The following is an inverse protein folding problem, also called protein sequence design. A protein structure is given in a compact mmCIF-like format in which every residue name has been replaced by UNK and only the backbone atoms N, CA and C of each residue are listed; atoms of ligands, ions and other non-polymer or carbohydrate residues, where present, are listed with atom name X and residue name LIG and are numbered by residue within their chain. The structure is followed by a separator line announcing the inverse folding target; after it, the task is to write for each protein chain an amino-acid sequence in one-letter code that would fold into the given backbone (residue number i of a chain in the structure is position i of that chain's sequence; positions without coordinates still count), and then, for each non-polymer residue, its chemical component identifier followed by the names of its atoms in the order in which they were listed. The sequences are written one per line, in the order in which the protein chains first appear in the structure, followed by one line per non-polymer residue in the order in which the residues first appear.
data_IF_605949041218
#
_entry.id   IF_605949041218
#
_cell.length_a   1.000
_cell.length_b   1.000
_cell.length_c   1.000
_cell.angle_alpha   90.00
_cell.angle_beta   90.00
_cell.angle_gamma   90.00
#
_symmetry.space_group_name_H-M   'P 1'
#
loop_
_entity.id
_entity.type
_entity.pdbx_description
1 polymer ?
#
# COMPACT_ATOMS: atom_id res chain seq x y z
N UNK A 1 12.99 -20.03 11.37
CA UNK A 1 12.93 -18.96 10.79
C UNK A 1 12.11 -18.91 9.62
N UNK A 2 11.65 -17.80 9.31
CA UNK A 2 10.94 -17.63 8.55
C UNK A 2 12.11 -16.50 7.24
N UNK A 3 11.94 -16.22 6.07
CA UNK A 3 12.49 -16.12 5.18
C UNK A 3 11.81 -15.34 3.87
N UNK A 4 11.48 -14.19 4.21
CA UNK A 4 10.82 -12.79 2.70
C UNK A 4 11.89 -13.26 1.32
N UNK A 5 10.72 -13.30 0.51
CA UNK A 5 11.48 -12.80 -1.09
C UNK A 5 9.99 -12.25 -1.62
N UNK A 6 10.00 -11.19 -1.86
CA UNK A 6 9.13 -10.28 -2.36
C UNK A 6 9.35 -9.81 -3.80
N UNK A 7 7.95 -9.94 -5.08
CA UNK A 7 8.18 -8.84 -5.99
C UNK A 7 6.81 -7.90 -6.17
N UNK A 8 7.83 -6.59 -6.39
CA UNK A 8 6.46 -5.73 -6.69
C UNK A 8 6.84 -5.34 -8.24
N UNK A 9 5.42 -5.67 -9.44
CA UNK A 9 5.57 -5.53 -10.80
C UNK A 9 4.85 -4.66 -11.11
N UNK A 10 5.03 -3.29 -11.49
CA UNK A 10 3.93 -2.53 -12.33
C UNK A 10 4.24 -2.47 -13.91
N UNK A 11 3.27 -3.24 -14.84
CA UNK A 11 2.73 -3.11 -15.91
C UNK A 11 2.16 -2.10 -16.57
N UNK A 12 2.17 -1.24 -17.42
CA UNK A 12 1.38 -0.42 -18.13
C UNK A 12 1.71 -0.82 -19.43
N UNK A 13 0.22 -1.24 -20.23
CA UNK A 13 0.35 -1.30 -21.82
C UNK A 13 -0.89 -1.31 -22.27
N UNK A 14 -0.90 -0.51 -23.41
CA UNK A 14 -2.12 0.13 -23.57
C UNK A 14 -1.56 1.32 -25.58
N UNK A 15 -2.98 1.30 -25.90
CA UNK A 15 -2.53 2.32 -26.83
C UNK A 15 -3.12 3.40 -27.53
N UNK A 16 -2.98 4.50 -27.75
CA UNK A 16 -3.93 5.07 -27.64
C UNK A 16 -4.11 5.48 -29.47
N UNK A 17 -5.21 5.54 -29.83
CA UNK A 17 -5.73 5.23 -31.65
C UNK A 17 -6.89 6.62 -31.85
N UNK A 18 -6.29 6.90 -33.35
CA UNK A 18 -7.43 7.86 -33.57
C UNK A 18 -7.83 7.12 -35.29
N UNK A 19 -9.10 6.93 -35.12
CA UNK A 19 -9.15 6.84 -36.54
C UNK A 19 -9.37 8.02 -37.27
N UNK A 20 -9.12 7.54 -38.90
CA UNK A 20 -9.13 8.43 -40.21
C UNK A 20 -10.19 7.52 -41.32
N UNK A 21 -10.63 8.19 -42.06
CA UNK A 21 -11.55 7.37 -43.18
C UNK A 21 -10.64 6.48 -44.30
N UNK A 22 -9.26 6.69 -44.15
CA UNK A 22 -8.71 5.42 -44.52
C UNK A 22 -7.96 4.47 -43.62
N UNK A 23 -7.46 5.34 -42.30
CA UNK A 23 -6.01 4.64 -41.98
C UNK A 23 -6.61 4.96 -40.34
N UNK A 24 -5.52 4.38 -39.27
CA UNK A 24 -5.81 4.28 -37.80
C UNK A 24 -4.33 4.43 -37.08
N UNK A 25 -3.69 5.65 -37.40
CA UNK A 25 -2.42 5.56 -36.67
C UNK A 25 -2.35 5.16 -35.04
N UNK A 26 -1.48 4.65 -34.49
CA UNK A 26 -1.19 3.62 -33.18
C UNK A 26 0.00 4.24 -32.44
N UNK A 27 -0.06 4.68 -31.24
CA UNK A 27 0.68 4.82 -30.48
C UNK A 27 0.64 4.66 -29.36
N UNK A 28 1.52 2.73 -29.11
CA UNK A 28 1.86 2.26 -28.22
C UNK A 28 2.38 2.78 -27.27
N UNK A 29 1.75 2.12 -26.41
CA UNK A 29 2.82 2.05 -24.71
C UNK A 29 2.93 1.18 -24.05
N UNK A 30 4.41 0.64 -23.85
CA UNK A 30 4.61 -0.87 -22.98
C UNK A 30 6.02 -0.52 -21.58
N UNK A 31 5.40 -0.16 -20.31
CA UNK A 31 6.27 -0.01 -19.29
C UNK A 31 6.26 -1.43 -18.57
N UNK A 32 7.48 -1.64 -18.25
CA UNK A 32 7.45 -2.97 -16.99
C UNK A 32 8.45 -2.38 -16.02
N UNK A 33 8.04 -2.39 -15.12
CA UNK A 33 9.12 -2.11 -13.65
C UNK A 33 8.87 -3.08 -13.21
N UNK A 34 9.90 -3.44 -12.38
CA UNK A 34 9.91 -4.63 -11.07
C UNK A 34 10.97 -4.09 -10.05
N UNK A 35 10.44 -4.27 -8.90
CA UNK A 35 10.96 -4.37 -7.11
C UNK A 35 10.95 -5.91 -6.42
N UNK A 36 12.31 -5.96 -6.61
CA UNK A 36 12.82 -7.23 -5.78
C UNK A 36 13.18 -6.84 -3.94
N UNK A 37 12.30 -7.74 -3.51
CA UNK A 37 13.07 -7.74 -2.03
C UNK A 37 13.49 -8.90 -1.48
N UNK A 38 14.57 -8.41 -1.07
CA UNK A 38 15.45 -9.86 -0.48
C UNK A 38 15.17 -9.92 1.13
N UNK A 39 15.20 -11.25 1.75
CA UNK A 39 15.42 -11.17 2.92
C UNK A 39 16.75 -10.22 4.06
N UNK A 40 16.46 -9.40 4.80
CA UNK A 40 17.12 -8.47 5.73
C UNK A 40 16.93 -7.10 5.88
N UNK A 41 17.60 -6.44 6.22
CA UNK A 41 17.28 -4.73 6.90
C UNK A 41 17.48 -3.97 5.66
N UNK A 42 18.50 -4.34 4.81
CA UNK A 42 19.27 -3.27 4.14
C UNK A 42 18.25 -2.89 2.89
N UNK A 43 18.97 -1.92 1.51
CA UNK A 43 18.45 -1.52 0.71
C UNK A 43 17.86 -2.85 -0.27
N UNK A 44 16.51 -2.46 -0.62
CA UNK A 44 15.75 -3.26 -1.33
C UNK A 44 15.34 -4.48 -0.45
N UNK A 45 15.75 -4.53 0.77
CA UNK A 45 15.36 -5.94 1.54
C UNK A 45 14.38 -5.64 2.78
N UNK A 46 13.67 -6.64 2.89
CA UNK A 46 12.85 -6.66 4.02
C UNK A 46 12.78 -7.94 4.86
N UNK A 47 12.51 -8.34 5.70
CA UNK A 47 12.07 -9.57 6.46
C UNK A 47 10.47 -10.03 7.16
N UNK A 48 10.02 -8.42 7.11
CA UNK A 48 8.49 -8.74 7.72
C UNK A 48 7.62 -8.49 6.69
N UNK A 49 6.63 -9.28 6.54
CA UNK A 49 5.44 -9.47 5.52
C UNK A 49 4.03 -9.72 6.63
N UNK A 50 3.18 -8.94 6.26
CA UNK A 50 1.49 -8.80 6.17
C UNK A 50 0.93 -8.74 4.83
N UNK A 51 -0.24 -9.06 5.03
CA UNK A 51 -1.51 -9.04 4.19
C UNK A 51 -2.75 -9.62 4.98
N UNK A 52 -3.33 -8.80 4.29
CA UNK A 52 -4.94 -8.75 4.67
C UNK A 52 -6.12 -8.28 3.77
N UNK A 53 -7.31 -9.14 4.31
CA UNK A 53 -8.26 -8.44 3.42
C UNK A 53 -9.10 -8.21 4.45
N UNK A 54 -9.79 -6.64 4.72
CA UNK A 54 -10.53 -5.99 5.81
C UNK A 54 -11.59 -5.47 5.17
N UNK A 55 -12.80 -5.30 5.96
CA UNK A 55 -13.73 -4.65 6.09
C UNK A 55 -14.20 -3.66 6.84
N UNK A 56 -14.29 -2.41 6.97
CA UNK A 56 -14.20 -0.87 7.38
C UNK A 56 -15.92 -1.19 7.14
N UNK A 57 -16.41 -0.04 7.98
CA UNK A 57 -17.92 -0.29 8.10
C UNK A 57 -18.10 1.06 8.86
N UNK A 58 -18.54 2.45 8.61
CA UNK A 58 -18.96 3.90 9.22
C UNK A 58 -18.04 4.31 10.07
N UNK A 59 -17.13 3.35 10.49
CA UNK A 59 -16.34 4.24 11.54
C UNK A 59 -14.86 3.47 11.29
N UNK A 60 -13.69 4.59 11.29
CA UNK A 60 -12.59 3.78 11.04
C UNK A 60 -11.83 3.03 11.69
N UNK A 61 -10.75 2.36 11.32
CA UNK A 61 -9.84 1.88 11.89
C UNK A 61 -8.70 1.48 12.02
N UNK A 62 -7.90 1.73 12.73
CA UNK A 62 -6.68 1.77 13.26
C UNK A 62 -5.52 0.66 13.63
N UNK A 63 -5.11 0.39 12.70
CA UNK A 63 -4.31 -0.54 13.03
C UNK A 63 -2.41 -0.21 13.52
N UNK A 64 -1.98 -0.33 14.68
CA UNK A 64 -0.34 -0.49 15.09
C UNK A 64 0.27 -1.43 14.52
N UNK A 65 1.31 -0.62 13.74
CA UNK A 65 1.73 -0.93 12.37
C UNK A 65 3.36 -2.13 13.80
N UNK A 66 3.51 -1.90 14.94
CA UNK A 66 4.33 -2.28 15.81
C UNK A 66 4.10 -2.96 16.78
N UNK A 67 2.98 -3.27 17.48
CA UNK A 67 2.00 -4.53 18.04
C UNK A 67 1.17 -5.28 17.73
N UNK A 68 0.15 -4.84 16.86
CA UNK A 68 -1.00 -5.56 16.75
C UNK A 68 -1.07 -6.13 15.26
N UNK A 69 -0.60 -6.69 14.46
CA UNK A 69 -0.47 -7.08 13.51
C UNK A 69 0.36 -8.68 13.45
N UNK A 70 -0.24 -9.98 12.95
CA UNK A 70 -0.13 -11.24 13.02
C UNK A 70 0.19 -11.42 11.57
N UNK A 71 1.27 -12.08 11.04
CA UNK A 71 1.73 -13.00 9.81
C UNK A 71 0.85 -13.75 9.38
N UNK A 72 0.91 -14.52 8.69
CA UNK A 72 0.26 -15.94 8.23
C UNK A 72 0.69 -17.34 8.65
N UNK A 73 1.53 -16.69 9.84
CA UNK A 73 2.27 -17.73 10.64
C UNK A 73 1.66 -17.90 12.00
N UNK A 74 1.29 -16.95 12.18
CA UNK A 74 0.40 -16.47 13.78
C UNK A 74 1.53 -15.65 14.30
N UNK A 75 2.65 -14.92 14.08
CA UNK A 75 3.84 -14.56 14.45
C UNK A 75 3.47 -13.33 14.54
N UNK A 76 3.64 -12.84 15.74
CA UNK A 76 3.48 -10.85 15.19
C UNK A 76 4.41 -10.21 14.60
N UNK A 77 4.08 -9.72 14.36
CA UNK A 77 4.90 -8.69 12.83
C UNK A 77 5.19 -7.11 13.63
N UNK A 78 6.47 -6.90 13.43
CA UNK A 78 6.92 -5.19 14.59
C UNK A 78 7.81 -5.00 13.24
N UNK A 79 7.01 -3.78 12.20
CA UNK A 79 7.85 -2.86 11.76
C UNK A 79 8.62 -1.74 12.41
N UNK A 80 9.96 -1.55 11.99
CA UNK A 80 10.67 -0.47 12.77
C UNK A 80 11.19 0.69 11.26
N UNK A 81 10.60 -0.71 9.91
CA UNK A 81 10.47 0.45 8.49
C UNK A 81 10.20 -0.48 7.73
N UNK A 82 9.03 0.48 7.19
CA UNK A 82 8.24 0.07 6.00
C UNK A 82 8.68 0.09 4.58
N UNK A 83 9.29 -0.40 3.50
CA UNK A 83 9.31 -0.86 2.71
C UNK A 83 8.39 -0.37 1.53
N UNK A 84 7.43 -1.03 1.43
CA UNK A 84 6.11 -1.02 0.46
C UNK A 84 4.88 -0.99 1.34
N UNK A 85 4.12 -0.64 0.81
CA UNK A 85 2.42 -0.41 1.43
C UNK A 85 1.88 0.03 -0.32
N UNK A 86 0.76 -1.44 0.08
CA UNK A 86 -0.34 -1.50 -1.25
C UNK A 86 -1.82 -1.47 -0.27
N UNK A 87 -2.48 -0.63 -0.98
CA UNK A 87 -4.11 -1.19 -0.97
C UNK A 87 -4.77 -0.79 -1.74
N UNK A 88 -5.79 -1.84 -2.12
CA UNK A 88 -6.35 -1.70 -3.23
C UNK A 88 -8.53 -1.54 -2.71
N UNK A 89 -8.50 -0.29 -3.05
CA UNK A 89 -10.02 -0.37 -2.95
C UNK A 89 -10.89 -1.21 -3.26
N UNK A 90 -11.92 -2.34 -2.95
CA UNK A 90 -12.04 -3.37 -3.38
C UNK A 90 -14.04 -3.33 -3.81
N UNK A 91 -14.05 -1.94 -3.18
CA UNK A 91 -15.51 -1.29 -3.66
C UNK A 91 -15.66 -0.61 -4.99
N UNK A 92 -16.40 -1.81 -5.86
CA UNK A 92 -17.17 -0.57 -7.03
C UNK A 92 -18.49 0.21 -6.94
N UNK A 93 -19.01 0.49 -5.74
CA UNK A 93 -19.92 1.69 -5.65
C UNK A 93 -19.33 3.40 -5.73
N UNK A 94 -19.98 3.68 -6.57
CA UNK A 94 -19.61 5.38 -6.72
C UNK A 94 -19.56 6.16 -5.60
N UNK A 95 -18.39 6.98 -4.94
CA UNK A 95 -18.46 7.63 -4.07
C UNK A 95 -18.06 6.61 -3.15
N UNK A 96 -17.37 5.08 -2.96
CA UNK A 96 -17.16 4.58 -1.73
C UNK A 96 -15.41 4.62 -1.71
N UNK A 97 -15.37 6.14 -1.34
CA UNK A 97 -13.82 6.18 -1.09
C UNK A 97 -13.27 6.35 -0.17
N UNK A 98 -11.87 4.74 -0.15
CA UNK A 98 -11.56 4.83 1.55
C UNK A 98 -10.18 5.25 1.25
N UNK A 99 -10.18 6.28 2.71
CA UNK A 99 -9.16 7.38 3.14
C UNK A 99 -8.12 6.66 4.02
N UNK A 100 -6.56 6.71 3.45
CA UNK A 100 -6.13 6.41 4.08
C UNK A 100 -4.90 7.48 4.72
N UNK A 101 -4.98 7.63 6.01
CA UNK A 101 -4.16 8.49 6.66
C UNK A 101 -3.14 7.93 7.98
N UNK A 102 -2.82 8.28 8.31
CA UNK A 102 -1.31 7.98 10.00
C UNK A 102 -0.71 8.78 10.05
N UNK A 103 -0.64 8.88 11.43
CA UNK A 103 0.62 9.46 12.25
C UNK A 103 1.99 8.68 12.05
N UNK A 104 2.13 7.50 11.34
CA UNK A 104 2.82 6.47 11.72
C UNK A 104 4.27 6.79 10.92
N UNK A 105 4.58 7.65 10.51
CA UNK A 105 5.63 7.54 9.56
C UNK A 105 6.46 8.61 9.43
N UNK A 106 7.28 8.97 10.29
CA UNK A 106 8.12 10.50 10.62
C UNK A 106 8.98 11.06 9.43
N UNK A 107 9.40 10.06 7.97
CA UNK A 107 9.79 10.65 6.48
C UNK A 107 8.76 10.40 5.95
N UNK A 108 7.51 10.08 5.36
CA UNK A 108 6.45 9.81 5.23
C UNK A 108 5.65 10.76 4.66
N UNK A 109 6.26 12.01 4.39
CA UNK A 109 5.17 13.50 4.17
C UNK A 109 4.21 13.59 3.01
N UNK A 110 4.11 12.37 2.51
CA UNK A 110 2.30 12.16 1.54
C UNK A 110 1.17 12.08 3.15
N UNK A 111 1.71 11.00 3.85
CA UNK A 111 0.47 10.96 5.07
C UNK A 111 0.80 11.57 6.40
N UNK A 112 2.60 11.53 6.70
CA UNK A 112 2.93 12.24 7.73
C UNK A 112 2.21 13.67 8.23
N UNK A 113 1.50 13.45 9.30
CA UNK A 113 0.72 14.09 10.31
C UNK A 113 -0.98 13.91 10.55
N UNK A 114 -2.05 14.44 11.23
CA UNK A 114 -2.81 14.52 11.67
C UNK A 114 -3.80 14.58 10.55
N UNK A 115 -3.56 15.62 9.31
CA UNK A 115 -3.80 16.46 8.18
C UNK A 115 -4.14 15.46 6.23
N UNK A 116 -2.78 15.37 6.38
CA UNK A 116 -2.07 14.87 4.91
C UNK A 116 -3.04 13.02 4.75
N UNK A 117 -3.99 12.97 4.02
CA UNK A 117 -4.59 11.44 3.83
C UNK A 117 -4.76 11.70 2.34
N UNK A 118 -5.04 10.23 1.76
CA UNK A 118 -4.83 10.09 0.80
C UNK A 118 -6.38 9.34 0.60
N UNK A 119 -6.86 9.96 -0.27
CA UNK A 119 -8.07 9.08 -1.49
C UNK A 119 -7.78 7.72 -2.12
N UNK A 120 -8.38 6.84 -1.92
CA UNK A 120 -8.67 5.55 -3.15
C UNK A 120 -9.72 5.69 -3.10
N UNK A 121 -10.26 5.98 -4.46
CA UNK A 121 -11.56 5.82 -5.03
C UNK A 121 -11.93 4.22 -5.11
N UNK A 122 -12.93 3.98 -5.59
CA UNK A 122 -13.51 2.52 -5.73
C UNK A 122 -12.68 2.04 -6.51
N UNK A 123 -12.61 0.49 -6.76
CA UNK A 123 -11.72 -0.02 -7.74
C UNK A 123 -10.46 0.71 -7.68
N UNK A 124 -9.85 1.30 -6.92
CA UNK A 124 -8.71 1.99 -7.05
C UNK A 124 -7.37 1.28 -6.27
N UNK A 125 -6.02 1.87 -6.81
CA UNK A 125 -4.93 1.48 -6.44
C UNK A 125 -4.22 2.55 -5.12
N UNK A 126 -3.45 2.19 -4.42
CA UNK A 126 -2.59 3.07 -3.58
C UNK A 126 -1.16 1.96 -3.09
N UNK A 127 -0.64 2.34 -4.20
CA UNK A 127 1.07 2.04 -3.92
C UNK A 127 2.52 3.41 -3.83
N UNK A 128 3.00 2.72 -2.28
CA UNK A 128 3.93 3.64 -2.36
C UNK A 128 5.13 2.37 -1.60
N UNK A 129 6.39 2.57 -2.38
CA UNK A 129 7.57 2.22 -1.87
C UNK A 129 8.94 3.30 -1.86
N UNK A 130 9.29 2.95 -0.85
CA UNK A 130 10.90 3.42 -0.18
C UNK A 130 11.78 1.82 0.18
N UNK A 131 12.43 1.37 -0.97
CA UNK A 131 13.20 -0.10 -1.20
C UNK A 131 14.22 0.88 0.05
N UNK A 132 14.84 1.30 -0.61
CA UNK A 132 16.29 2.06 0.25
C UNK A 132 16.38 2.34 1.41
N UNK A 133 15.59 3.74 1.93
CA UNK A 133 15.71 4.17 3.43
C UNK A 133 14.81 3.49 3.88
N UNK A 134 13.75 2.87 3.26
CA UNK A 134 12.28 2.82 4.08
C UNK A 134 11.65 3.47 5.07
N UNK A 135 10.09 3.73 5.43
CA UNK A 135 9.22 4.58 6.09
C UNK A 135 10.01 4.01 7.35
N UNK A 136 10.32 5.01 8.40
CA UNK A 136 10.61 4.77 9.91
C UNK A 136 9.75 5.44 10.57
N UNK A 137 9.25 3.58 11.46
CA UNK A 137 7.85 3.88 12.30
C UNK A 137 8.85 3.76 13.87
N UNK A 138 7.51 4.50 14.65
CA UNK A 138 8.20 5.07 15.88
C UNK A 138 7.44 4.78 16.99
N UNK A 139 7.47 3.47 17.66
CA UNK A 139 6.65 2.77 18.76
C UNK A 139 6.24 3.86 19.86
N UNK A 140 5.23 4.41 19.55
CA UNK A 140 4.58 5.25 20.29
C UNK A 140 3.09 5.83 19.40
N UNK A 141 2.46 6.79 19.82
CA UNK A 141 1.55 6.82 18.78
C UNK A 141 1.78 7.52 17.26
N UNK A 142 2.57 7.80 16.94
CA UNK A 142 3.53 7.24 15.64
C UNK A 142 3.47 6.48 14.99
N UNK A 143 2.92 5.15 15.15
CA UNK A 143 2.89 4.02 14.62
C UNK A 143 1.59 3.41 13.86
N UNK A 144 0.64 4.89 14.09
CA UNK A 144 -1.03 3.97 13.67
C UNK A 144 -0.95 4.75 11.99
N UNK A 145 -1.54 3.21 11.35
CA UNK A 145 -2.42 3.53 10.12
C UNK A 145 -3.36 3.74 10.52
N UNK A 146 -4.50 4.03 9.61
CA UNK A 146 -5.88 4.45 9.86
C UNK A 146 -6.84 4.31 8.25
N UNK A 147 -7.84 3.52 8.50
CA UNK A 147 -8.46 3.26 7.50
C UNK A 147 -10.10 4.26 7.47
N UNK A 148 -10.38 4.89 6.60
CA UNK A 148 -11.77 5.62 6.68
C UNK A 148 -12.67 5.38 5.65
N UNK A 149 -13.52 5.16 5.83
CA UNK A 149 -14.45 4.62 5.11
C UNK A 149 -15.68 6.04 4.91
N UNK A 150 -15.67 6.77 5.74
CA UNK A 150 -17.06 7.40 5.94
C UNK A 150 -18.57 6.76 6.25
N UNK A 151 -19.36 7.18 5.31
CA UNK A 151 -20.51 6.45 5.60
C UNK A 151 -20.84 5.01 4.95
N UNK A 152 -19.97 4.67 4.43
CA UNK A 152 -19.65 3.35 3.45
C UNK A 152 -19.51 2.14 4.20
N UNK A 153 -19.32 0.88 3.43
CA UNK A 153 -18.98 -0.35 3.89
C UNK A 153 -17.81 -0.73 2.83
N UNK A 154 -16.53 -1.15 2.78
CA UNK A 154 -15.74 -0.58 2.15
C UNK A 154 -14.72 -2.32 2.55
N UNK A 155 -14.56 -2.81 1.72
CA UNK A 155 -12.92 -4.58 1.48
C UNK A 155 -12.62 -3.38 0.58
N UNK A 156 -10.85 -3.87 1.61
CA UNK A 156 -9.90 -3.87 0.73
C UNK A 156 -9.13 -4.84 1.22
N UNK A 157 -8.31 -4.89 -0.13
CA UNK A 157 -6.43 -5.57 0.08
C UNK A 157 -5.86 -4.75 0.98
N UNK A 158 -5.12 -5.31 1.89
CA UNK A 158 -3.28 -4.72 2.44
C UNK A 158 -2.21 -5.48 2.24
N UNK A 159 -1.51 -4.90 1.56
CA UNK A 159 0.07 -5.30 1.84
C UNK A 159 0.94 -4.24 2.12
N UNK A 160 2.03 -4.91 3.19
CA UNK A 160 2.93 -4.46 3.63
C UNK A 160 4.16 -5.22 4.36
N UNK A 161 5.33 -4.90 3.33
CA UNK A 161 6.64 -5.09 3.08
C UNK A 161 7.86 -4.37 4.37
N UNK A 162 8.12 -4.37 5.43
CA UNK A 162 8.93 -4.26 5.82
C UNK A 162 10.20 -4.86 6.24
N UNK A 163 10.99 -4.07 7.47
CA UNK A 163 11.56 -4.75 8.58
C UNK A 163 11.80 -4.35 10.21
N UNK A 164 12.17 -4.99 10.34
CA UNK A 164 12.15 -4.93 12.67
C UNK A 164 13.97 -4.04 11.96
#
# INVERSE_FOLDING_TARGET
MSTLAATLQLLVDGSLTKALDLTTPKEPIGISKSQAFANGTGSNQGNEFFSDTRTVTASPETLDLTSDLTNAFGETVVFAKIKAIIVHNKSTASGAILIIKGNAITNAGWIAGTTPHHAIPPNGWYIVTSPVDGFTITNTTQDQLTFEPGAATITYDLIIIGNT
#
